data_IF_075744881758
#
_entry.id   IF_075744881758
#
_cell.length_a   1.000
_cell.length_b   1.000
_cell.length_c   1.000
_cell.angle_alpha   90.00
_cell.angle_beta   90.00
_cell.angle_gamma   90.00
#
_symmetry.space_group_name_H-M   'P 1'
#
loop_
_entity.id
_entity.type
_entity.pdbx_description
1 polymer ?
#
# COMPACT_ATOMS: atom_id res chain seq x y z
N UNK A 1 6.20 8.38 19.41
CA UNK A 1 6.14 8.80 17.82
C UNK A 1 6.91 8.51 16.67
N UNK A 2 8.73 8.30 17.30
CA UNK A 2 10.00 8.52 16.52
C UNK A 2 9.89 7.03 15.23
N UNK A 3 9.37 6.03 16.01
CA UNK A 3 9.90 4.72 15.58
C UNK A 3 8.39 3.79 14.52
N UNK A 4 7.47 4.66 14.25
CA UNK A 4 6.71 4.12 13.27
C UNK A 4 7.23 3.95 11.48
N UNK A 5 6.84 2.72 10.88
CA UNK A 5 7.27 2.53 9.66
C UNK A 5 7.41 3.94 8.65
N UNK A 6 6.16 4.90 9.07
CA UNK A 6 5.70 5.55 8.27
C UNK A 6 6.98 6.79 8.36
N UNK A 7 7.11 6.97 9.61
CA UNK A 7 8.38 8.28 9.93
C UNK A 7 9.56 7.82 9.17
N UNK A 8 9.65 6.24 9.59
CA UNK A 8 11.64 6.14 8.93
C UNK A 8 11.18 6.28 7.28
N UNK A 9 10.18 6.17 7.03
CA UNK A 9 10.10 6.29 5.24
C UNK A 9 10.25 7.78 4.86
N UNK A 10 9.42 8.56 5.94
CA UNK A 10 9.25 10.10 5.71
C UNK A 10 10.59 10.21 5.93
N UNK A 11 11.66 10.13 6.70
CA UNK A 11 12.64 10.99 6.86
C UNK A 11 13.86 9.88 6.04
N UNK A 12 13.56 8.96 5.96
CA UNK A 12 14.41 8.45 4.67
C UNK A 12 14.46 9.30 3.19
N UNK A 13 13.51 9.55 3.11
CA UNK A 13 13.07 10.86 1.99
C UNK A 13 13.47 11.68 1.81
N UNK A 14 13.34 12.72 2.98
CA UNK A 14 13.88 13.75 3.02
C UNK A 14 15.58 13.52 3.73
N UNK A 15 15.98 12.54 3.76
CA UNK A 15 17.31 12.19 3.84
C UNK A 15 18.14 12.17 2.62
N UNK A 16 17.03 11.75 1.33
CA UNK A 16 17.31 10.90 0.22
C UNK A 16 17.45 13.08 -0.55
N UNK A 17 17.08 13.60 -0.15
CA UNK A 17 16.96 15.40 -0.70
C UNK A 17 15.55 15.79 -0.81
N UNK A 18 14.74 15.22 -0.83
CA UNK A 18 13.01 15.50 -1.19
C UNK A 18 12.89 16.57 -0.21
N UNK A 19 11.95 17.37 -0.85
CA UNK A 19 11.19 18.29 -0.10
C UNK A 19 9.88 17.33 0.66
N UNK A 20 9.54 18.22 2.15
CA UNK A 20 8.96 17.56 2.98
C UNK A 20 7.36 17.95 2.57
N UNK A 21 6.70 18.32 1.55
CA UNK A 21 5.71 17.79 0.82
C UNK A 21 6.11 16.75 -0.65
N UNK A 22 7.42 16.71 -0.95
CA UNK A 22 7.76 15.91 -1.84
C UNK A 22 7.54 14.01 -1.07
N UNK A 23 8.21 14.06 0.14
CA UNK A 23 8.53 13.09 1.21
C UNK A 23 7.16 12.56 1.30
N UNK A 24 5.92 13.27 1.80
CA UNK A 24 4.78 12.99 2.52
C UNK A 24 3.77 12.50 1.14
N UNK A 25 4.26 13.06 -0.04
CA UNK A 25 3.55 12.55 -1.64
C UNK A 25 3.95 11.09 -1.46
N UNK A 26 5.13 10.56 -1.57
CA UNK A 26 5.73 9.58 -1.55
C UNK A 26 4.98 8.18 -0.45
N UNK A 27 5.06 9.24 0.62
CA UNK A 27 4.50 8.45 1.46
C UNK A 27 3.07 7.98 1.69
N UNK A 28 2.00 8.81 0.93
CA UNK A 28 0.64 8.56 0.71
C UNK A 28 0.39 7.74 -0.54
N UNK A 29 1.57 7.81 -1.43
CA UNK A 29 1.24 6.97 -2.98
C UNK A 29 1.87 5.42 -2.50
N UNK A 30 2.70 5.02 -1.21
CA UNK A 30 3.06 4.38 -0.99
C UNK A 30 2.02 3.34 -0.07
N UNK A 31 1.19 4.21 1.00
CA UNK A 31 0.37 3.19 1.90
C UNK A 31 -0.95 2.79 0.89
N UNK A 32 -1.26 3.85 -0.22
CA UNK A 32 -2.89 3.75 -1.11
C UNK A 32 -1.97 2.61 -2.07
N UNK A 33 -0.95 2.35 -2.90
CA UNK A 33 -0.68 1.16 -3.63
C UNK A 33 -0.52 -0.15 -2.64
N UNK A 34 -0.25 0.00 -1.14
CA UNK A 34 -0.07 -1.17 -0.33
C UNK A 34 -1.36 -1.56 -0.28
N UNK A 35 -2.24 -0.71 0.01
CA UNK A 35 -4.31 -1.19 0.25
C UNK A 35 -4.44 -1.56 -0.72
N UNK A 36 -4.24 -1.11 -2.23
CA UNK A 36 -4.94 -1.15 -3.31
C UNK A 36 -4.55 -2.96 -3.60
N UNK A 37 -3.10 -3.05 -3.34
CA UNK A 37 -2.12 -4.74 -3.49
C UNK A 37 -3.49 -5.75 -2.76
N UNK A 38 -3.30 -5.28 -1.11
CA UNK A 38 -4.10 -6.23 -0.15
C UNK A 38 -5.50 -6.19 -1.16
N UNK A 39 -6.40 -5.42 -1.35
CA UNK A 39 -7.72 -5.86 -2.01
C UNK A 39 -7.94 -6.45 -3.44
N UNK A 40 -6.83 -6.33 -4.40
CA UNK A 40 -6.17 -7.12 -5.56
C UNK A 40 -6.42 -8.43 -4.27
N UNK A 41 -5.29 -8.87 -4.23
CA UNK A 41 -5.37 -9.92 -3.43
C UNK A 41 -6.82 -10.63 -2.56
N UNK A 42 -7.17 -9.90 -2.22
CA UNK A 42 -8.43 -10.11 -1.62
C UNK A 42 -9.65 -10.60 -2.60
N UNK A 43 -9.75 -9.71 -3.91
CA UNK A 43 -10.47 -10.18 -5.07
C UNK A 43 -10.18 -11.51 -5.86
N UNK A 44 -8.81 -11.73 -5.77
CA UNK A 44 -8.30 -13.04 -6.47
C UNK A 44 -8.60 -14.26 -5.67
N UNK A 45 -8.53 -13.74 -4.51
CA UNK A 45 -8.72 -15.21 -3.66
C UNK A 45 -10.49 -15.54 -3.77
N UNK A 46 -11.21 -14.11 -3.46
CA UNK A 46 -12.53 -14.49 -3.84
C UNK A 46 -13.01 -15.55 -5.17
N UNK A 47 -12.07 -14.98 -6.05
CA UNK A 47 -12.53 -15.63 -7.53
C UNK A 47 -11.75 -17.08 -7.41
N UNK A 48 -10.74 -16.91 -7.04
CA UNK A 48 -10.53 -18.48 -6.73
C UNK A 48 -11.33 -19.70 -6.07
N UNK A 49 -11.77 -19.16 -4.87
CA UNK A 49 -12.18 -19.58 -3.20
C UNK A 49 -14.23 -19.89 -4.25
N UNK A 50 -14.23 -18.88 -5.41
CA UNK A 50 -15.83 -19.50 -6.23
C UNK A 50 -15.79 -20.58 -7.00
N UNK A 51 -16.01 -21.36 -5.75
CA UNK A 51 -16.33 -22.97 -6.77
C UNK A 51 -17.52 -22.52 -8.00
N UNK A 52 -17.54 -23.25 -8.92
CA UNK A 52 -18.24 -23.38 -10.54
C UNK A 52 -19.73 -23.22 -10.04
N UNK A 53 -20.27 -21.89 -9.55
CA UNK A 53 -21.56 -21.90 -9.25
C UNK A 53 -22.54 -21.64 -10.88
N UNK A 54 -22.07 -22.69 -11.38
CA UNK A 54 -22.99 -22.42 -12.92
C UNK A 54 -23.35 -24.03 -13.25
N UNK A 55 -23.01 -25.09 -12.32
CA UNK A 55 -23.83 -26.47 -12.88
C UNK A 55 -24.64 -26.70 -11.81
N UNK A 56 -26.08 -26.04 -11.99
CA UNK A 56 -27.49 -26.18 -11.66
C UNK A 56 -28.22 -26.10 -12.63
#
# INVERSE_FOLDING_TARGET
MANSAGRRYFDKKTAEGKTRNEAIRCLKRRIAAHVWRIMLADEHRRHTDQPSARAA
#
